data_IF_713636532285
#
_entry.id   IF_713636532285
#
_cell.length_a   1.000
_cell.length_b   1.000
_cell.length_c   1.000
_cell.angle_alpha   90.00
_cell.angle_beta   90.00
_cell.angle_gamma   90.00
#
_symmetry.space_group_name_H-M   'P 1'
#
loop_
_entity.id
_entity.type
_entity.pdbx_description
1 polymer ?
#
# COMPACT_ATOMS: atom_id res chain seq x y z
N UNK A 1 -37.09 -12.27 12.04
CA UNK A 1 -36.96 -12.19 12.82
C UNK A 1 -35.80 -11.36 12.84
N UNK A 2 -36.32 -10.27 13.80
CA UNK A 2 -35.99 -8.81 13.80
C UNK A 2 -34.30 -8.97 14.57
N UNK A 3 -33.41 -8.84 14.14
CA UNK A 3 -32.19 -8.53 14.79
C UNK A 3 -31.39 -7.22 15.37
N UNK A 4 -31.61 -6.58 16.34
CA UNK A 4 -31.22 -5.06 16.90
C UNK A 4 -29.93 -4.97 15.83
N UNK A 5 -29.53 -4.00 15.09
CA UNK A 5 -28.06 -3.37 15.23
C UNK A 5 -27.54 -2.26 15.79
N UNK A 6 -26.69 -3.08 16.85
CA UNK A 6 -26.05 -2.39 17.88
C UNK A 6 -25.31 -1.03 17.36
N UNK A 7 -26.10 0.36 17.32
CA UNK A 7 -25.29 1.74 16.74
C UNK A 7 -24.36 2.06 18.49
N UNK A 8 -23.21 2.23 17.42
CA UNK A 8 -22.19 2.86 17.75
C UNK A 8 -22.15 4.59 17.72
N UNK A 9 -22.76 4.94 18.99
CA UNK A 9 -23.10 6.35 19.10
C UNK A 9 -22.49 7.46 17.83
N UNK A 10 -21.13 7.10 18.13
CA UNK A 10 -19.88 8.11 17.32
C UNK A 10 -20.26 8.09 15.58
N UNK A 11 -20.98 7.35 15.08
CA UNK A 11 -21.10 7.22 13.64
C UNK A 11 -22.70 8.77 13.06
N UNK A 12 -23.28 8.84 14.05
CA UNK A 12 -24.70 9.91 14.00
C UNK A 12 -24.01 11.43 13.70
N UNK A 13 -23.12 11.97 14.27
CA UNK A 13 -22.81 13.18 13.96
C UNK A 13 -22.19 13.98 12.42
N UNK A 14 -20.96 12.42 12.41
CA UNK A 14 -20.30 12.51 10.91
C UNK A 14 -21.43 12.79 9.78
N UNK A 15 -22.70 12.13 9.44
CA UNK A 15 -23.48 12.31 8.78
C UNK A 15 -24.56 13.32 8.19
N UNK A 16 -24.04 14.42 9.22
CA UNK A 16 -25.01 15.73 8.68
C UNK A 16 -24.51 16.88 8.28
N UNK A 17 -23.18 16.57 7.80
CA UNK A 17 -22.45 17.91 7.36
C UNK A 17 -21.99 18.41 6.12
N UNK A 18 -22.38 17.58 5.12
CA UNK A 18 -21.57 16.88 3.57
C UNK A 18 -22.65 17.91 2.97
N UNK A 19 -22.58 18.63 2.63
CA UNK A 19 -23.52 19.86 1.57
C UNK A 19 -22.11 20.37 0.52
N UNK A 20 -22.34 19.39 -1.19
CA UNK A 20 -21.73 19.80 -2.24
C UNK A 20 -20.64 20.67 -2.24
N UNK A 21 -19.28 20.31 -2.54
CA UNK A 21 -18.55 21.38 -3.41
C UNK A 21 -18.26 20.93 -4.89
N UNK A 22 -18.41 21.70 -5.56
CA UNK A 22 -18.34 21.39 -7.06
C UNK A 22 -17.07 21.04 -7.61
N UNK A 23 -16.76 20.34 -8.86
CA UNK A 23 -15.67 19.45 -9.25
C UNK A 23 -15.02 20.57 -10.13
N UNK A 24 -13.89 21.62 -10.15
CA UNK A 24 -12.97 22.37 -11.13
C UNK A 24 -11.68 21.23 -11.29
N UNK A 25 -11.31 19.73 -12.11
CA UNK A 25 -10.08 19.78 -12.58
C UNK A 25 -10.02 19.82 -13.94
N UNK A 26 -9.01 21.20 -13.88
CA UNK A 26 -8.07 21.29 -15.29
C UNK A 26 -6.99 22.48 -14.38
N UNK A 27 -7.15 23.42 -13.78
CA UNK A 27 -6.50 24.44 -13.72
C UNK A 27 -4.95 23.81 -12.38
N UNK A 28 -5.58 23.81 -11.97
CA UNK A 28 -4.46 22.78 -10.65
C UNK A 28 -2.78 21.99 -11.50
N UNK A 29 -3.42 21.33 -12.61
CA UNK A 29 -2.48 20.89 -13.17
C UNK A 29 -1.14 21.36 -14.04
N UNK A 30 -1.67 22.70 -14.24
CA UNK A 30 -0.11 23.67 -14.92
C UNK A 30 0.47 24.13 -13.56
N UNK A 31 0.15 24.55 -12.72
CA UNK A 31 0.44 25.39 -11.27
C UNK A 31 1.83 23.99 -10.81
N UNK A 32 1.71 22.89 -10.46
CA UNK A 32 2.83 21.90 -9.99
C UNK A 32 3.77 21.77 -10.49
N UNK A 33 3.76 21.51 -12.18
CA UNK A 33 4.73 21.18 -13.48
C UNK A 33 5.88 22.97 -13.33
N UNK A 34 5.11 23.71 -13.12
CA UNK A 34 5.91 24.88 -13.29
C UNK A 34 6.89 25.02 -12.30
N UNK A 35 6.03 24.70 -11.08
CA UNK A 35 7.12 24.88 -9.67
C UNK A 35 8.25 23.75 -9.57
N UNK A 36 8.26 22.42 -9.94
CA UNK A 36 9.60 21.19 -10.11
C UNK A 36 9.93 22.11 -11.24
N UNK A 37 9.90 23.02 -12.61
CA UNK A 37 10.79 23.05 -13.31
C UNK A 37 11.24 24.34 -12.79
N UNK A 38 11.04 25.44 -11.95
CA UNK A 38 11.72 26.88 -11.38
C UNK A 38 12.58 26.00 -10.15
N UNK A 39 12.38 25.19 -9.81
CA UNK A 39 13.17 24.89 -8.65
C UNK A 39 14.56 24.10 -9.21
N UNK A 40 14.52 24.00 -10.59
CA UNK A 40 15.74 23.14 -11.30
C UNK A 40 16.94 23.93 -11.79
N UNK A 41 15.81 25.52 -12.19
CA UNK A 41 17.36 26.67 -12.88
C UNK A 41 17.54 27.64 -11.96
N UNK A 42 18.02 27.16 -10.08
CA UNK A 42 18.34 27.91 -9.23
C UNK A 42 19.27 27.74 -8.59
N UNK A 43 20.42 26.95 -9.31
CA UNK A 43 22.09 26.58 -8.63
C UNK A 43 23.21 27.44 -9.10
N UNK A 44 24.02 28.72 -8.55
CA UNK A 44 24.75 29.62 -8.84
C UNK A 44 25.76 28.38 -10.08
N UNK A 45 26.32 29.10 -10.97
CA UNK A 45 27.17 28.43 -11.68
C UNK A 45 28.71 28.54 -11.16
N UNK A 46 28.93 27.77 -10.00
CA UNK A 46 30.60 28.32 -9.90
C UNK A 46 31.75 27.75 -11.01
N UNK A 47 32.14 28.27 -11.73
CA UNK A 47 32.96 28.43 -12.70
C UNK A 47 34.22 27.04 -11.67
N UNK A 48 34.43 26.19 -12.68
CA UNK A 48 35.81 24.77 -12.64
C UNK A 48 37.04 25.25 -13.04
N UNK A 49 37.98 25.45 -12.15
CA UNK A 49 39.10 26.02 -12.95
C UNK A 49 39.61 24.65 -13.40
N UNK A 50 40.82 24.78 -14.43
CA UNK A 50 41.06 24.01 -15.44
C UNK A 50 42.29 22.77 -14.38
N UNK A 51 42.27 21.53 -15.05
CA UNK A 51 42.99 20.70 -14.40
C UNK A 51 44.24 19.98 -14.79
N UNK A 52 45.32 20.50 -13.65
CA UNK A 52 46.40 19.61 -13.94
C UNK A 52 46.74 18.16 -13.46
N UNK A 53 47.60 17.32 -13.81
CA UNK A 53 47.39 16.11 -13.73
C UNK A 53 48.69 15.62 -12.98
N UNK A 54 48.07 15.13 -11.88
CA UNK A 54 48.83 14.34 -10.59
C UNK A 54 48.89 12.99 -10.13
N UNK A 55 49.59 11.82 -10.41
CA UNK A 55 50.56 10.85 -9.96
C UNK A 55 49.27 9.77 -9.19
N UNK A 56 49.66 8.90 -9.35
CA UNK A 56 48.84 7.82 -8.71
C UNK A 56 49.02 7.77 -6.73
N UNK A 57 48.78 7.67 -6.53
CA UNK A 57 48.67 6.86 -5.01
C UNK A 57 47.58 5.99 -4.34
N UNK A 58 47.93 4.76 -3.76
CA UNK A 58 46.92 4.19 -2.72
C UNK A 58 46.98 4.52 -1.46
N UNK A 59 45.74 4.74 -1.23
CA UNK A 59 45.69 4.23 0.35
C UNK A 59 44.02 4.31 0.41
N UNK A 60 43.16 3.14 1.49
CA UNK A 60 42.50 2.73 1.97
C UNK A 60 41.79 3.96 2.82
N UNK A 61 40.46 4.44 2.39
CA UNK A 61 39.36 4.54 3.43
C UNK A 61 38.33 4.15 3.10
N UNK A 62 37.63 3.58 3.11
CA UNK A 62 36.26 3.26 2.87
C UNK A 62 34.79 4.03 4.35
N UNK A 63 34.64 4.70 4.40
CA UNK A 63 33.92 5.70 5.70
C UNK A 63 33.24 6.49 4.94
N UNK A 64 31.90 6.16 4.08
CA UNK A 64 31.21 6.96 3.90
C UNK A 64 29.64 6.19 4.48
N UNK A 65 29.64 6.39 5.69
CA UNK A 65 28.69 5.87 6.79
C UNK A 65 27.71 6.94 6.95
N UNK A 66 26.24 7.23 5.64
CA UNK A 66 25.58 8.40 6.12
C UNK A 66 24.92 7.90 7.25
N UNK A 67 25.33 9.15 7.28
CA UNK A 67 24.29 9.05 9.24
C UNK A 67 22.72 8.92 9.39
N UNK A 68 22.06 7.68 10.05
CA UNK A 68 20.62 6.97 9.93
C UNK A 68 20.18 7.79 10.67
N UNK A 69 20.81 9.04 11.41
CA UNK A 69 19.55 10.08 11.59
C UNK A 69 19.17 11.42 10.52
N UNK A 70 19.77 11.27 10.10
CA UNK A 70 19.63 12.46 8.49
C UNK A 70 18.75 11.90 7.93
N UNK A 71 18.21 10.32 7.32
CA UNK A 71 17.65 10.02 6.60
C UNK A 71 16.03 10.00 7.68
N UNK A 72 15.92 9.85 9.21
CA UNK A 72 15.03 10.32 9.83
C UNK A 72 14.38 11.59 9.70
N UNK A 73 15.25 12.80 9.92
CA UNK A 73 14.56 13.88 9.86
C UNK A 73 13.96 14.35 8.70
N UNK A 74 14.53 13.91 7.36
CA UNK A 74 14.01 14.26 5.88
C UNK A 74 12.96 13.54 5.88
N UNK A 75 12.76 12.03 6.12
CA UNK A 75 11.59 11.46 6.23
C UNK A 75 10.05 12.19 7.21
N UNK A 76 10.76 12.76 8.64
CA UNK A 76 9.49 13.26 9.08
C UNK A 76 9.31 14.49 9.01
N UNK A 77 10.16 15.52 7.74
CA UNK A 77 9.49 16.68 7.36
C UNK A 77 8.81 16.28 6.01
N UNK A 78 9.03 15.35 5.26
CA UNK A 78 8.22 14.36 4.05
C UNK A 78 6.95 14.26 4.26
N UNK A 79 6.68 13.65 5.58
CA UNK A 79 5.84 13.18 6.13
C UNK A 79 4.93 14.50 6.73
N UNK A 80 5.14 14.73 7.41
CA UNK A 80 4.37 16.50 7.78
C UNK A 80 4.51 17.03 5.97
N UNK A 81 4.92 17.13 5.21
CA UNK A 81 4.62 17.79 4.27
C UNK A 81 3.71 17.47 3.41
N UNK A 82 3.40 15.57 3.29
CA UNK A 82 2.58 14.86 2.83
C UNK A 82 1.35 15.08 3.79
N UNK A 83 1.32 15.58 5.13
CA UNK A 83 0.39 15.67 5.93
C UNK A 83 -0.31 17.11 5.41
N UNK A 84 0.69 18.05 5.19
CA UNK A 84 0.61 19.21 5.25
C UNK A 84 -0.52 19.39 3.66
N UNK A 85 0.50 18.78 2.78
CA UNK A 85 -0.18 18.67 1.43
C UNK A 85 -1.73 18.31 1.26
N UNK A 86 -2.48 19.30 0.38
CA UNK A 86 -3.79 19.33 0.15
C UNK A 86 -3.56 17.75 -0.25
N UNK A 87 -4.14 16.62 0.34
CA UNK A 87 -5.07 15.41 0.02
C UNK A 87 -5.91 15.86 -1.10
N UNK A 88 -5.31 16.13 -2.16
CA UNK A 88 -5.77 16.93 -3.67
C UNK A 88 -6.68 15.88 -4.29
N UNK A 89 -6.60 14.24 -3.98
CA UNK A 89 -7.73 13.16 -4.01
C UNK A 89 -7.72 12.52 -2.33
N UNK A 90 -9.38 13.30 -2.65
CA UNK A 90 -10.06 12.45 -1.18
C UNK A 90 -11.10 11.87 -1.81
N UNK A 91 -10.63 10.05 -1.76
CA UNK A 91 -11.44 9.78 -2.34
C UNK A 91 -13.15 9.78 -1.42
N UNK A 92 -13.92 9.70 -2.19
CA UNK A 92 -15.53 9.49 -1.78
C UNK A 92 -15.68 7.90 -1.70
N UNK A 93 -15.26 7.00 -0.92
CA UNK A 93 -15.75 5.98 -0.84
C UNK A 93 -16.54 5.37 -1.28
N UNK A 94 -16.96 4.61 -2.48
CA UNK A 94 -18.60 4.01 -2.19
C UNK A 94 -19.08 3.27 -1.60
N UNK A 95 -20.54 3.07 -1.03
CA UNK A 95 -21.41 2.80 0.05
C UNK A 95 -21.05 1.30 0.08
N UNK A 96 -20.61 0.15 -0.75
CA UNK A 96 -20.02 -0.89 -0.82
C UNK A 96 -18.62 -1.75 -0.56
N UNK A 97 -18.17 -0.24 -0.82
CA UNK A 97 -16.26 -1.00 -0.32
C UNK A 97 -16.52 -1.11 0.98
N UNK A 98 -16.04 -2.36 1.38
CA UNK A 98 -15.55 -2.86 3.00
C UNK A 98 -14.29 -1.55 2.91
N UNK A 99 -14.54 -0.47 4.32
CA UNK A 99 -13.75 0.85 4.71
C UNK A 99 -13.06 0.30 5.64
N UNK A 100 -13.66 -0.25 6.45
CA UNK A 100 -13.09 -0.75 7.42
C UNK A 100 -13.51 -2.11 8.50
N UNK A 101 -12.35 -2.57 8.88
CA UNK A 101 -12.36 -4.40 9.43
C UNK A 101 -11.76 -4.62 10.89
N UNK A 102 -12.32 -5.19 11.77
CA UNK A 102 -11.78 -5.65 13.06
C UNK A 102 -11.55 -7.05 13.30
N UNK A 103 -11.64 -7.31 12.89
CA UNK A 103 -11.81 -9.00 12.61
C UNK A 103 -12.77 -10.05 13.55
N UNK A 104 -12.56 -11.11 14.26
CA UNK A 104 -13.23 -12.37 14.46
C UNK A 104 -14.35 -12.78 13.45
N UNK A 105 -14.63 -12.76 12.23
CA UNK A 105 -14.69 -13.43 11.40
C UNK A 105 -14.13 -13.21 10.06
N UNK A 106 -14.71 -14.10 9.08
CA UNK A 106 -14.11 -13.65 7.90
C UNK A 106 -14.41 -12.80 6.87
N UNK A 107 -13.86 -12.18 6.54
CA UNK A 107 -14.80 -11.23 5.20
C UNK A 107 -15.72 -11.85 4.10
N UNK A 108 -16.88 -11.52 3.72
CA UNK A 108 -17.12 -12.22 2.21
C UNK A 108 -16.31 -11.63 1.70
N UNK A 109 -16.31 -12.96 0.76
CA UNK A 109 -15.07 -13.02 -0.27
C UNK A 109 -15.17 -12.04 -1.62
N UNK A 110 -16.97 -11.90 -1.96
CA UNK A 110 -17.18 -11.08 -2.97
C UNK A 110 -17.49 -9.95 -2.98
N UNK A 111 -17.46 -9.33 -1.45
CA UNK A 111 -17.38 -7.85 -1.01
C UNK A 111 -15.98 -7.57 -1.07
N UNK A 112 -15.05 -8.35 -0.34
CA UNK A 112 -13.43 -7.70 -0.92
C UNK A 112 -13.35 -7.47 -2.18
N UNK A 113 -13.37 -8.67 -2.84
CA UNK A 113 -12.92 -8.65 -4.26
C UNK A 113 -13.32 -7.39 -5.19
N UNK A 114 -15.21 -7.26 -4.86
CA UNK A 114 -15.16 -5.87 -5.19
C UNK A 114 -14.27 -4.63 -4.80
N UNK A 115 -13.99 -4.63 -3.57
CA UNK A 115 -13.28 -3.51 -2.76
C UNK A 115 -12.37 -3.50 -3.63
N UNK A 116 -11.19 -4.58 -4.08
CA UNK A 116 -9.94 -4.77 -4.27
C UNK A 116 -9.75 -4.77 -5.63
N UNK A 117 -11.04 -5.14 -6.25
CA UNK A 117 -11.18 -4.34 -7.83
C UNK A 117 -11.08 -2.63 -7.89
N UNK A 118 -11.87 -1.93 -6.79
CA UNK A 118 -12.08 -0.73 -6.80
C UNK A 118 -10.79 -0.32 -6.22
N UNK A 119 -9.97 -0.35 -5.34
CA UNK A 119 -8.53 -0.41 -4.92
C UNK A 119 -7.68 -0.32 -6.12
N UNK A 120 -7.42 -1.36 -6.90
CA UNK A 120 -6.93 -1.84 -7.99
C UNK A 120 -6.79 -0.51 -9.39
N UNK A 121 -8.58 -0.30 -9.39
CA UNK A 121 -8.75 0.42 -10.08
C UNK A 121 -8.65 1.92 -10.18
N UNK A 122 -8.31 2.61 -9.18
CA UNK A 122 -7.85 3.59 -8.54
C UNK A 122 -6.16 3.38 -8.51
N UNK A 123 -5.87 2.89 -8.26
CA UNK A 123 -4.15 2.70 -8.43
C UNK A 123 -3.29 2.95 -10.03
N UNK A 124 -4.16 2.14 -10.64
CA UNK A 124 -4.06 1.82 -12.04
C UNK A 124 -5.01 1.83 -12.97
N UNK A 125 -5.27 3.21 -13.35
CA UNK A 125 -6.39 3.60 -14.00
C UNK A 125 -6.50 3.45 -15.80
N UNK A 126 -5.05 3.27 -16.28
CA UNK A 126 -4.97 2.86 -16.99
C UNK A 126 -5.06 1.17 -17.33
N UNK A 127 -5.58 0.38 -16.07
CA UNK A 127 -6.14 -0.64 -16.17
C UNK A 127 -5.36 -2.13 -15.89
N UNK A 128 -3.52 -1.62 -16.20
CA UNK A 128 -2.98 -2.40 -16.29
C UNK A 128 -2.62 -3.65 -15.10
N UNK A 129 -3.16 -3.49 -14.16
CA UNK A 129 -3.41 -4.64 -12.96
C UNK A 129 -4.71 -4.61 -12.63
N UNK A 130 -5.65 -4.75 -13.20
CA UNK A 130 -6.98 -4.90 -13.20
C UNK A 130 -7.43 -6.17 -13.30
N UNK A 131 -6.69 -7.03 -12.95
CA UNK A 131 -6.90 -8.88 -13.60
C UNK A 131 -7.81 -9.42 -12.26
N UNK A 132 -8.27 -10.73 -12.82
CA UNK A 132 -8.41 -11.55 -12.16
C UNK A 132 -7.52 -12.33 -11.33
N UNK A 133 -6.18 -12.53 -12.04
CA UNK A 133 -4.77 -13.04 -11.44
C UNK A 133 -4.21 -12.07 -9.99
N UNK A 134 -4.78 -10.65 -10.19
CA UNK A 134 -4.09 -9.62 -9.45
C UNK A 134 -5.38 -9.99 -8.29
N UNK A 135 -6.27 -10.00 -8.12
CA UNK A 135 -7.43 -10.11 -7.25
C UNK A 135 -7.00 -11.18 -6.25
N UNK A 136 -7.14 -12.08 -7.25
CA UNK A 136 -6.85 -13.56 -6.81
C UNK A 136 -5.10 -13.63 -5.59
N UNK A 137 -4.38 -12.88 -6.01
CA UNK A 137 -3.28 -13.00 -5.53
C UNK A 137 -3.13 -12.40 -4.12
N UNK A 138 -4.55 -11.24 -4.09
CA UNK A 138 -4.29 -10.28 -2.62
C UNK A 138 -5.30 -11.15 -2.04
N UNK A 139 -6.58 -12.06 -2.49
CA UNK A 139 -7.28 -12.27 -1.56
C UNK A 139 -6.53 -13.98 -1.24
N UNK A 140 -6.14 -14.57 -1.81
CA UNK A 140 -5.26 -15.56 -1.13
C UNK A 140 -4.39 -15.24 -0.18
N UNK A 141 -3.57 -14.05 -0.26
CA UNK A 141 -2.63 -13.98 0.28
C UNK A 141 -3.40 -13.46 2.25
N UNK A 142 -4.79 -12.54 1.73
CA UNK A 142 -5.60 -12.19 2.74
C UNK A 142 -6.24 -13.73 3.51
N UNK A 143 -6.52 -14.89 2.84
CA UNK A 143 -6.20 -15.96 3.47
C UNK A 143 -5.16 -16.50 4.28
N UNK A 144 -4.56 -16.86 3.31
CA UNK A 144 -2.89 -17.47 4.56
C UNK A 144 -2.59 -16.66 5.71
N UNK A 145 -2.39 -15.54 5.22
CA UNK A 145 -1.97 -14.77 6.78
C UNK A 145 -3.52 -14.57 7.70
N UNK A 146 -4.26 -14.02 7.35
CA UNK A 146 -5.60 -14.41 8.53
C UNK A 146 -7.01 -14.81 8.46
N UNK A 147 -6.86 -16.01 7.88
CA UNK A 147 -7.86 -16.38 7.31
C UNK A 147 -9.44 -15.59 7.27
N UNK A 148 -9.16 -14.29 5.88
CA UNK A 148 -9.65 -13.86 5.48
C UNK A 148 -10.04 -12.21 6.47
N UNK A 149 -9.50 -12.50 7.41
CA UNK A 149 -9.65 -11.08 8.27
C UNK A 149 -10.09 -11.32 9.58
N UNK A 150 -10.18 -13.00 10.19
CA UNK A 150 -10.22 -13.58 11.49
C UNK A 150 -9.25 -12.95 12.26
N UNK A 151 -8.44 -12.87 12.08
CA UNK A 151 -7.05 -12.71 13.06
C UNK A 151 -6.91 -11.45 11.81
N UNK A 152 -6.44 -9.96 12.47
CA UNK A 152 -6.37 -8.91 12.22
C UNK A 152 -4.69 -8.23 13.24
N UNK A 153 -4.77 -8.96 14.20
CA UNK A 153 -3.34 -8.70 14.72
C UNK A 153 -2.44 -9.79 14.76
N UNK A 154 -1.18 -9.74 14.67
CA UNK A 154 -0.76 -11.07 14.99
C UNK A 154 -0.93 -11.68 16.45
N UNK A 155 -0.87 -12.95 17.16
CA UNK A 155 -0.97 -13.11 18.80
C UNK A 155 0.42 -12.88 19.09
N UNK A 156 1.48 -13.36 18.37
CA UNK A 156 2.60 -13.14 18.79
C UNK A 156 4.13 -12.27 17.98
N UNK A 157 3.24 -11.33 17.46
CA UNK A 157 4.31 -10.48 16.27
C UNK A 157 3.64 -8.89 16.03
N UNK A 158 4.98 -8.45 15.41
CA UNK A 158 3.50 -6.94 14.84
C UNK A 158 3.47 -6.76 13.63
N UNK A 159 2.83 -8.48 13.04
CA UNK A 159 2.40 -7.74 11.66
C UNK A 159 0.90 -7.39 11.98
N UNK A 160 0.20 -6.24 11.39
CA UNK A 160 -0.59 -5.86 11.37
C UNK A 160 -1.51 -5.90 9.86
N UNK A 161 -3.04 -5.41 9.75
CA UNK A 161 -3.99 -5.80 8.99
C UNK A 161 -4.47 -7.20 8.49
N UNK A 162 -5.14 -7.43 7.48
CA UNK A 162 -5.79 -8.42 6.68
C UNK A 162 -4.44 -9.12 6.15
N UNK A 163 -4.03 -8.45 5.82
CA UNK A 163 -2.45 -8.91 4.74
C UNK A 163 -1.26 -8.75 5.69
N UNK A 164 -1.11 -8.74 6.66
CA UNK A 164 -0.20 -8.73 8.18
C UNK A 164 1.24 -8.08 7.67
N UNK A 165 1.00 -7.45 6.80
CA UNK A 165 2.20 -5.91 6.49
C UNK A 165 2.89 -6.10 8.02
N UNK A 166 4.30 -6.16 7.89
CA UNK A 166 4.80 -5.45 8.61
C UNK A 166 5.28 -4.23 9.32
N UNK A 167 5.41 -3.17 10.19
CA UNK A 167 5.47 -1.88 10.51
C UNK A 167 6.36 -1.31 9.44
N UNK A 168 7.42 -1.75 9.37
CA UNK A 168 8.94 -1.48 8.48
C UNK A 168 8.76 -1.41 7.41
N UNK A 169 7.62 -2.63 6.77
CA UNK A 169 7.10 -2.34 5.03
C UNK A 169 6.56 -1.42 4.68
N UNK A 170 5.84 -1.04 5.50
CA UNK A 170 4.78 0.41 5.26
C UNK A 170 5.61 1.64 4.96
N UNK A 171 6.26 1.84 6.02
CA UNK A 171 8.01 2.75 5.76
C UNK A 171 8.47 2.98 4.27
N UNK A 172 9.15 1.63 4.41
CA UNK A 172 9.78 1.67 2.92
C UNK A 172 9.20 1.35 1.92
N UNK A 173 7.93 0.93 1.95
CA UNK A 173 6.15 0.89 0.44
C UNK A 173 7.10 2.71 0.21
N UNK A 174 6.32 3.34 1.15
CA UNK A 174 5.79 4.65 1.09
C UNK A 174 7.27 4.98 0.49
N UNK A 175 8.40 5.37 1.12
CA UNK A 175 9.96 5.87 0.76
C UNK A 175 10.15 5.13 -0.67
N UNK A 176 10.10 4.22 -0.77
CA UNK A 176 10.17 3.67 -2.40
C UNK A 176 9.48 4.42 -3.50
N UNK A 177 8.14 4.31 -3.14
CA UNK A 177 7.52 4.97 -4.33
C UNK A 177 7.43 6.47 -4.46
N UNK A 178 7.72 7.23 -3.13
CA UNK A 178 7.87 8.65 -3.09
C UNK A 178 8.95 9.38 -3.67
N UNK A 179 9.63 8.14 -4.03
CA UNK A 179 11.31 8.68 -5.15
C UNK A 179 10.64 7.56 -6.78
N UNK A 180 10.25 6.71 -6.46
CA UNK A 180 10.18 6.24 -8.15
C UNK A 180 8.41 6.76 -9.00
N UNK A 181 7.70 6.75 -8.00
CA UNK A 181 6.47 6.88 -8.90
C UNK A 181 5.64 7.56 -7.72
N UNK A 182 5.75 9.38 -7.38
CA UNK A 182 4.81 9.52 -6.53
C UNK A 182 3.56 9.86 -6.92
N UNK A 183 2.84 9.77 -8.03
CA UNK A 183 1.86 9.74 -8.36
C UNK A 183 0.97 8.55 -7.50
N UNK A 184 1.95 7.30 -7.71
CA UNK A 184 0.81 6.09 -7.72
C UNK A 184 1.04 6.16 -6.36
N UNK A 185 2.11 6.47 -5.29
CA UNK A 185 1.88 6.50 -4.04
C UNK A 185 0.67 7.60 -3.40
N UNK A 186 0.47 8.66 -4.29
CA UNK A 186 -0.50 9.72 -3.50
C UNK A 186 -1.92 9.04 -4.15
N UNK A 187 -1.88 8.03 -4.96
CA UNK A 187 -3.54 7.50 -5.15
C UNK A 187 -3.50 6.23 -3.84
N UNK A 188 -2.45 5.92 -3.80
CA UNK A 188 -2.37 4.57 -2.13
C UNK A 188 -2.73 5.94 -0.86
N UNK A 189 -2.46 6.71 -1.17
CA UNK A 189 -2.70 8.01 0.57
C UNK A 189 -3.82 8.44 0.11
N UNK A 190 -4.58 8.43 -0.75
CA UNK A 190 -6.18 8.89 -1.47
C UNK A 190 -7.01 7.60 -0.16
N UNK A 191 -6.68 6.46 -0.28
CA UNK A 191 -7.06 6.17 0.98
C UNK A 191 -6.90 6.01 2.74
N UNK A 192 -5.76 6.80 2.50
CA UNK A 192 -5.31 6.79 3.93
C UNK A 192 -6.70 7.78 5.06
N UNK A 193 -6.35 7.59 5.87
CA UNK A 193 -7.47 8.53 6.93
C UNK A 193 -6.70 9.34 8.03
N UNK A 194 -6.63 10.29 7.54
CA UNK A 194 -5.63 11.32 8.82
C UNK A 194 -6.12 11.45 9.62
N UNK A 195 -7.85 11.55 9.82
CA UNK A 195 -8.66 11.55 11.05
C UNK A 195 -8.05 10.71 12.15
N UNK A 196 -7.09 9.53 11.47
CA UNK A 196 -7.31 8.45 12.73
C UNK A 196 -5.96 8.09 12.77
N UNK A 197 -4.91 7.39 14.06
CA UNK A 197 -3.36 7.28 14.10
C UNK A 197 -3.20 6.66 12.65
N UNK A 198 -1.99 6.25 12.63
CA UNK A 198 -1.35 5.55 12.09
C UNK A 198 -1.54 3.98 11.83
N UNK A 199 -1.13 3.28 13.16
CA UNK A 199 -1.66 2.04 13.85
C UNK A 199 -3.17 1.82 13.43
N UNK A 200 -4.35 2.47 13.42
CA UNK A 200 -5.65 2.23 13.04
C UNK A 200 -5.44 2.03 11.77
N UNK A 201 -4.91 2.90 11.17
CA UNK A 201 -4.97 2.64 9.27
C UNK A 201 -4.64 1.47 9.12
N UNK A 202 -3.56 0.86 9.85
CA UNK A 202 -2.31 -0.42 9.44
C UNK A 202 -3.43 -1.50 9.87
N UNK A 203 -4.64 -1.27 10.55
CA UNK A 203 -4.83 -2.58 11.36
C UNK A 203 -6.56 -2.51 10.73
N UNK A 204 -7.50 -1.66 10.71
CA UNK A 204 -8.77 -1.58 10.33
C UNK A 204 -8.62 -0.96 8.60
N UNK A 205 -8.14 -0.31 8.05
CA UNK A 205 -8.32 0.55 6.69
C UNK A 205 -8.14 -0.40 5.87
N UNK A 206 -9.05 -1.08 5.00
CA UNK A 206 -9.26 -1.75 4.05
C UNK A 206 -8.42 -1.51 3.36
N UNK A 207 -9.00 -0.17 2.49
CA UNK A 207 -8.76 0.15 1.07
C UNK A 207 -7.34 0.61 1.30
N UNK A 208 -6.67 1.40 2.33
CA UNK A 208 -5.61 1.71 2.16
C UNK A 208 -4.40 0.06 2.38
N UNK A 209 -4.42 -0.75 3.26
CA UNK A 209 -4.34 -1.84 3.62
C UNK A 209 -3.80 -2.44 2.35
N UNK A 210 -5.32 -2.79 1.41
CA UNK A 210 -5.02 -3.13 0.49
C UNK A 210 -4.30 -2.51 -0.48
N UNK A 211 -4.26 -1.50 -0.31
CA UNK A 211 -3.36 -0.58 -1.39
C UNK A 211 -1.93 -0.86 -1.39
N UNK A 212 -1.81 -0.62 0.26
CA UNK A 212 0.08 -1.05 0.41
C UNK A 212 0.32 -2.29 0.12
N UNK A 213 -0.61 -3.45 0.45
CA UNK A 213 -0.38 -5.00 0.16
C UNK A 213 -0.13 -4.83 -1.42
N UNK A 214 -0.59 -4.61 -2.44
CA UNK A 214 -0.47 -4.15 -3.90
C UNK A 214 1.61 -3.93 -4.24
N UNK A 215 1.22 -2.68 -3.46
CA UNK A 215 2.84 -1.76 -3.79
C UNK A 215 3.86 -2.85 -3.36
N UNK A 216 3.72 -3.78 -2.02
CA UNK A 216 4.52 -4.35 -1.65
C UNK A 216 5.06 -5.35 -2.56
N UNK A 217 3.95 -6.42 -3.32
CA UNK A 217 4.37 -7.04 -4.46
C UNK A 217 5.00 -6.14 -5.37
N UNK A 218 4.27 -5.04 -5.85
CA UNK A 218 5.09 -4.01 -7.15
C UNK A 218 6.37 -3.74 -6.57
N UNK A 219 6.78 -2.60 -5.64
CA UNK A 219 8.10 -3.08 -5.08
C UNK A 219 8.70 -4.32 -5.02
N UNK A 220 8.28 -5.46 -4.18
CA UNK A 220 9.45 -6.22 -4.68
C UNK A 220 9.64 -7.02 -5.79
N UNK A 221 9.18 -6.69 -6.96
CA UNK A 221 9.03 -7.48 -8.13
C UNK A 221 9.47 -6.43 -9.04
N UNK A 222 9.47 -5.24 -8.45
CA UNK A 222 9.67 -4.41 -9.61
C UNK A 222 8.87 -4.03 -10.81
N UNK A 223 7.55 -4.23 -10.47
CA UNK A 223 6.76 -4.12 -11.40
C UNK A 223 6.29 -5.47 -12.47
N UNK A 224 7.09 -6.65 -11.73
CA UNK A 224 7.22 -7.78 -12.75
C UNK A 224 6.51 -8.90 -12.44
N UNK A 225 5.37 -8.87 -11.48
CA UNK A 225 4.84 -9.79 -10.44
C UNK A 225 4.00 -10.42 -11.75
N UNK A 226 3.24 -9.72 -12.36
CA UNK A 226 2.22 -10.62 -13.71
C UNK A 226 2.91 -11.90 -14.56
N UNK A 227 4.22 -11.57 -14.83
CA UNK A 227 4.81 -12.70 -15.34
C UNK A 227 4.36 -14.36 -14.28
N UNK A 228 4.50 -13.97 -13.47
CA UNK A 228 4.27 -14.94 -11.62
C UNK A 228 3.03 -15.22 -11.44
N UNK A 229 1.95 -14.98 -12.11
CA UNK A 229 0.61 -15.30 -11.29
C UNK A 229 -0.78 -16.09 -12.25
N UNK A 230 0.26 -16.69 -13.07
CA UNK A 230 -0.77 -17.76 -14.18
C UNK A 230 -1.10 -18.84 -13.45
N UNK A 231 -1.01 -19.36 -11.94
CA UNK A 231 -1.55 -20.39 -11.25
C UNK A 231 -1.51 -20.01 -9.72
N UNK A 232 -2.29 -20.63 -9.08
CA UNK A 232 -2.54 -21.16 -7.28
C UNK A 232 -0.69 -21.08 -6.83
N UNK A 233 -0.07 -22.14 -7.80
CA UNK A 233 1.05 -22.63 -7.45
C UNK A 233 2.22 -21.35 -7.44
N UNK A 234 1.92 -20.52 -8.89
CA UNK A 234 3.05 -19.88 -9.22
C UNK A 234 2.57 -18.41 -7.77
N UNK A 235 1.25 -17.93 -7.70
CA UNK A 235 0.79 -16.89 -6.41
C UNK A 235 1.26 -17.33 -5.61
N UNK A 236 1.46 -18.65 -4.87
CA UNK A 236 1.89 -19.55 -3.90
C UNK A 236 3.59 -19.07 -3.27
N UNK A 237 3.76 -19.24 -4.75
CA UNK A 237 5.68 -19.17 -4.52
C UNK A 237 5.91 -17.39 -4.78
N UNK A 238 5.04 -17.02 -5.04
CA UNK A 238 5.71 -15.74 -5.39
C UNK A 238 5.04 -14.77 -3.34
N UNK A 239 3.76 -15.41 -2.85
CA UNK A 239 3.80 -15.14 -1.73
C UNK A 239 4.68 -15.39 -0.85
N UNK A 240 5.13 -16.60 -0.85
CA UNK A 240 6.10 -17.19 -0.04
C UNK A 240 7.88 -16.87 -0.37
N UNK A 241 8.25 -16.06 -1.34
CA UNK A 241 9.08 -14.81 -1.09
C UNK A 241 8.85 -13.37 -0.49
N UNK A 242 7.74 -13.09 -0.47
CA UNK A 242 7.67 -11.46 -0.45
C UNK A 242 6.93 -11.63 0.78
N UNK A 243 5.96 -12.10 1.34
CA UNK A 243 5.31 -11.86 2.33
C UNK A 243 6.20 -12.97 3.74
N UNK A 244 6.62 -14.35 3.11
CA UNK A 244 7.17 -15.17 4.30
C UNK A 244 8.42 -15.06 3.21
N UNK A 245 9.59 -15.25 4.42
CA UNK A 245 10.94 -15.75 4.09
C UNK A 245 11.17 -17.36 3.59
N UNK A 246 12.29 -17.36 3.07
CA UNK A 246 12.45 -18.76 2.25
C UNK A 246 12.78 -19.55 3.38
N UNK A 247 12.80 -19.00 5.20
CA UNK A 247 13.22 -19.74 6.41
C UNK A 247 11.98 -19.79 7.02
N UNK A 248 10.96 -18.68 6.75
CA UNK A 248 9.62 -18.70 7.22
C UNK A 248 8.82 -19.84 7.53
N UNK A 249 8.19 -20.26 8.48
CA UNK A 249 7.22 -21.70 8.75
C UNK A 249 6.51 -21.94 7.62
N UNK A 250 5.79 -20.42 7.12
CA UNK A 250 4.45 -20.60 5.89
C UNK A 250 4.99 -21.41 4.74
N UNK A 251 3.95 -22.19 4.53
CA UNK A 251 4.60 -22.96 2.84
C UNK A 251 3.48 -22.85 2.03
N UNK A 252 4.01 -23.14 0.39
CA UNK A 252 3.05 -23.01 -0.70
C UNK A 252 1.85 -24.27 -0.91
N UNK A 253 2.15 -25.09 0.29
CA UNK A 253 0.93 -25.91 0.24
C UNK A 253 0.04 -25.16 1.44
N UNK A 254 0.35 -24.69 2.33
CA UNK A 254 -0.49 -24.07 3.01
C UNK A 254 -1.08 -22.99 2.93
N UNK A 255 -0.46 -22.69 1.55
CA UNK A 255 -1.01 -20.92 1.35
C UNK A 255 -2.43 -21.52 0.06
N UNK A 256 -2.34 -22.71 -0.58
CA UNK A 256 -2.47 -23.87 -1.81
C UNK A 256 -3.97 -23.88 -0.90
N UNK A 257 -4.07 -24.64 0.30
CA UNK A 257 -5.63 -24.93 1.49
C UNK A 257 -6.12 -23.95 1.53
N UNK A 258 -5.53 -22.62 2.56
CA UNK A 258 -6.22 -21.70 2.38
C UNK A 258 -6.82 -20.67 1.12
N UNK A 259 -6.33 -20.94 0.08
CA UNK A 259 -6.66 -20.43 -0.62
C UNK A 259 -8.04 -21.21 -1.59
N UNK A 260 -7.64 -22.34 -1.31
CA UNK A 260 -9.15 -23.60 -1.38
C UNK A 260 -10.62 -23.07 -0.48
N UNK A 261 -9.90 -23.29 0.47
CA UNK A 261 -10.96 -22.71 1.87
C UNK A 261 -11.74 -21.96 1.60
N UNK A 262 -10.85 -20.49 1.03
CA UNK A 262 -11.84 -19.20 1.33
C UNK A 262 -11.82 -18.38 0.42
N UNK A 263 -11.20 -18.74 -0.67
CA UNK A 263 -11.35 -17.74 -2.50
C UNK A 263 -12.12 -18.80 -3.55
N UNK A 264 -11.14 -20.14 -3.42
CA UNK A 264 -12.01 -20.91 -4.76
C UNK A 264 -12.48 -22.18 -4.20
N UNK A 265 -13.40 -21.56 -3.17
CA UNK A 265 -14.28 -22.50 -2.06
C UNK A 265 -14.68 -23.92 -3.78
N UNK A 266 -14.17 -25.00 -3.70
CA UNK A 266 -14.59 -26.48 -4.27
C UNK A 266 -16.01 -26.67 -3.74
N UNK A 267 -17.00 -26.38 -4.80
CA UNK A 267 -18.34 -26.56 -4.47
C UNK A 267 -18.21 -28.67 -4.50
N UNK A 268 -17.57 -29.07 -3.37
CA UNK A 268 -17.06 -31.12 -3.07
C UNK A 268 -19.43 -31.14 -4.03
N UNK A 269 -18.81 -31.39 -5.21
CA UNK A 269 -19.85 -32.15 -6.04
C UNK A 269 -20.04 -33.47 -5.19
N UNK A 270 -21.04 -33.44 -3.81
CA UNK A 270 -21.38 -34.90 -3.94
C UNK A 270 -22.03 -35.52 -4.72
#
# INVERSE_FOLDING_TARGET
MNRNRLFCPAQAELAASRKSVVLVPALLFMNLALAVLLSIQGGPQTSLPAAEPVAQARDGSVTGLFSRREHLSSFSAALEAMKAAPLALRIDLPTWVIAEWYGGKAMDTAELRRTLDYVTKVLYPDGRWSTSEVLNLLLETAAVETAMGEIVRQKNGPALSVWQILGFNFEGIRSYFAKRDPLLLERAMAFYNPDYPEEWNRIHNIPWTAAMSLLYYEKATQGKFMTRLNSLESRGKLWKQIYNTPLGKGTVKRYKQRAREYVHMEVETS
#
